data_IF_416341527236
#
_entry.id   IF_416341527236
#
_cell.length_a   1.000
_cell.length_b   1.000
_cell.length_c   1.000
_cell.angle_alpha   90.00
_cell.angle_beta   90.00
_cell.angle_gamma   90.00
#
_symmetry.space_group_name_H-M   'P 1'
#
loop_
_entity.id
_entity.type
_entity.pdbx_description
1 polymer ?
#
# COMPACT_ATOMS: atom_id res chain seq x y z
N UNK A 1 -13.92 6.03 22.51
CA UNK A 1 -13.32 7.19 22.22
C UNK A 1 -13.84 7.31 19.69
N UNK A 2 -14.35 7.88 19.65
CA UNK A 2 -14.68 8.44 18.47
C UNK A 2 -12.68 7.88 17.33
N UNK A 3 -13.11 7.16 15.81
CA UNK A 3 -12.04 6.68 15.41
C UNK A 3 -11.33 8.14 15.16
N UNK A 4 -11.35 9.38 14.94
CA UNK A 4 -11.07 10.85 14.15
C UNK A 4 -10.65 10.93 15.46
N UNK A 5 -10.99 10.93 16.95
CA UNK A 5 -10.50 12.07 18.14
C UNK A 5 -9.25 10.62 18.00
N UNK A 6 -9.31 10.17 18.38
CA UNK A 6 -8.75 8.68 18.71
C UNK A 6 -6.62 8.73 17.46
N UNK A 7 -6.56 9.06 16.20
CA UNK A 7 -6.23 9.75 15.37
C UNK A 7 -5.71 10.76 15.93
N UNK A 8 -6.61 12.11 15.68
CA UNK A 8 -5.84 13.08 16.25
C UNK A 8 -5.06 13.11 17.93
N UNK A 9 -5.72 12.28 18.83
CA UNK A 9 -4.79 12.23 20.02
C UNK A 9 -3.20 11.26 19.83
N UNK A 10 -3.80 10.33 18.62
CA UNK A 10 -2.11 9.61 18.53
C UNK A 10 -1.30 10.25 17.79
N UNK A 11 -1.56 11.34 17.26
CA UNK A 11 -0.80 12.21 16.74
C UNK A 11 0.40 12.89 17.61
N UNK A 12 -0.51 13.06 18.46
CA UNK A 12 -0.17 13.80 19.66
C UNK A 12 0.82 12.78 20.69
N UNK A 13 1.20 11.89 20.72
CA UNK A 13 1.47 10.78 21.40
C UNK A 13 0.59 10.22 22.31
N UNK A 14 -1.06 9.67 22.11
CA UNK A 14 -1.74 9.79 23.21
C UNK A 14 -1.27 7.83 23.40
N UNK A 15 -0.95 7.44 24.29
CA UNK A 15 -0.95 6.29 24.61
C UNK A 15 -2.66 5.41 24.46
N UNK A 16 -3.25 5.82 25.01
CA UNK A 16 -4.85 5.20 24.84
C UNK A 16 -5.23 5.18 23.46
N UNK A 17 -5.03 6.32 22.56
CA UNK A 17 -5.86 6.01 21.63
C UNK A 17 -4.73 5.44 20.47
N UNK A 18 -3.67 4.99 20.74
CA UNK A 18 -2.30 3.65 19.56
C UNK A 18 -3.35 2.39 20.33
N UNK A 19 -3.96 2.60 21.58
CA UNK A 19 -4.32 0.96 21.98
C UNK A 19 -5.50 1.11 21.20
N UNK A 20 -6.57 2.14 21.14
CA UNK A 20 -7.57 2.19 20.82
C UNK A 20 -7.98 1.81 18.83
N UNK A 21 -6.65 2.55 18.30
CA UNK A 21 -6.60 2.18 16.84
C UNK A 21 -6.05 0.54 16.66
N UNK A 22 -4.86 0.32 17.47
CA UNK A 22 -4.73 -1.02 17.74
C UNK A 22 -5.56 -1.90 17.57
N UNK A 23 -6.37 -1.85 18.39
CA UNK A 23 -7.34 -2.82 18.90
C UNK A 23 -8.70 -3.46 17.60
N UNK A 24 -8.71 -1.77 17.42
CA UNK A 24 -10.06 -1.41 16.32
C UNK A 24 -9.52 -1.85 15.01
N UNK A 25 -8.25 -1.91 14.38
CA UNK A 25 -7.84 -2.64 13.12
C UNK A 25 -6.99 -3.50 12.91
N UNK A 26 -6.80 -3.95 14.69
CA UNK A 26 -5.88 -5.38 14.78
C UNK A 26 -6.33 -6.98 13.80
N UNK A 27 -7.20 -6.63 14.11
CA UNK A 27 -7.99 -7.78 12.93
C UNK A 27 -8.05 -7.60 11.89
N UNK A 28 -8.40 -6.30 10.99
CA UNK A 28 -7.73 -6.04 9.56
C UNK A 28 -6.75 -6.31 9.06
N UNK A 29 -6.20 -6.15 9.50
CA UNK A 29 -4.12 -6.02 9.16
C UNK A 29 -3.96 -7.61 9.42
N UNK A 30 -4.11 -8.35 10.68
CA UNK A 30 -3.79 -9.43 10.75
C UNK A 30 -4.55 -10.54 9.75
N UNK A 31 -5.96 -10.33 9.11
CA UNK A 31 -6.82 -11.38 8.55
C UNK A 31 -5.88 -11.10 7.09
N UNK A 32 -6.13 -9.47 6.79
CA UNK A 32 -5.14 -9.44 5.46
C UNK A 32 -3.73 -9.75 4.85
N UNK A 33 -2.97 -9.89 6.32
CA UNK A 33 -1.59 -10.53 6.26
C UNK A 33 -1.35 -12.26 6.25
N UNK A 34 -2.24 -12.54 6.94
CA UNK A 34 -2.81 -14.35 7.03
C UNK A 34 -3.38 -15.19 5.73
N UNK A 35 -3.96 -14.32 4.63
CA UNK A 35 -4.17 -14.46 3.73
C UNK A 35 -3.01 -14.41 2.42
N UNK A 36 -2.25 -13.20 2.66
CA UNK A 36 -0.72 -13.28 1.96
C UNK A 36 -0.08 -14.17 2.20
N UNK A 37 0.54 -14.58 3.62
CA UNK A 37 1.61 -14.99 3.77
C UNK A 37 1.33 -17.06 3.75
N UNK A 38 -0.15 -16.93 4.29
CA UNK A 38 -0.19 -18.18 4.97
C UNK A 38 0.43 -18.51 6.12
N UNK A 39 0.55 -17.91 7.01
CA UNK A 39 1.82 -18.37 7.98
C UNK A 39 0.80 -17.65 8.92
N UNK A 40 0.79 -17.82 10.25
CA UNK A 40 0.17 -17.33 11.43
C UNK A 40 1.56 -16.46 12.02
N UNK A 41 2.34 -17.11 12.34
CA UNK A 41 3.63 -16.34 12.68
C UNK A 41 4.00 -15.12 12.32
N UNK A 42 4.37 -15.47 10.45
CA UNK A 42 4.60 -14.52 9.62
C UNK A 42 3.74 -13.23 9.57
N UNK A 43 2.08 -13.68 9.72
CA UNK A 43 1.00 -12.48 9.76
C UNK A 43 1.36 -11.75 10.79
N UNK A 44 1.47 -12.36 12.15
CA UNK A 44 1.50 -11.71 13.05
C UNK A 44 2.53 -10.79 13.30
N UNK A 45 3.63 -11.28 12.86
CA UNK A 45 5.06 -10.67 12.74
C UNK A 45 4.96 -8.99 11.97
N UNK A 46 4.31 -9.43 10.88
CA UNK A 46 4.38 -8.43 9.89
C UNK A 46 2.96 -7.22 10.52
N UNK A 47 2.03 -7.89 11.20
CA UNK A 47 1.33 -7.02 11.85
C UNK A 47 1.95 -6.18 12.74
N UNK A 48 2.36 -6.55 13.68
CA UNK A 48 3.10 -5.80 14.90
C UNK A 48 4.06 -4.81 14.42
N UNK A 49 4.66 -5.16 13.33
CA UNK A 49 5.76 -3.92 12.75
C UNK A 49 4.99 -3.06 11.71
N UNK A 50 3.89 -3.63 11.54
CA UNK A 50 2.70 -2.38 10.42
C UNK A 50 2.69 -1.58 11.34
N UNK A 51 2.22 -1.92 12.57
CA UNK A 51 1.58 -0.93 13.95
C UNK A 51 2.79 0.08 14.44
N UNK A 52 3.90 -0.71 14.34
CA UNK A 52 5.37 -0.23 14.98
C UNK A 52 5.45 0.97 14.21
N UNK A 53 5.63 0.65 12.59
CA UNK A 53 5.64 1.83 11.31
C UNK A 53 4.60 2.87 11.45
N UNK A 54 3.42 2.28 11.38
CA UNK A 54 2.13 3.30 11.57
C UNK A 54 2.42 4.54 12.62
N UNK A 55 2.42 3.97 13.76
CA UNK A 55 2.80 4.81 14.72
C UNK A 55 4.04 5.92 14.83
N UNK A 56 5.21 5.35 14.40
CA UNK A 56 5.96 6.02 14.01
C UNK A 56 5.78 7.46 13.20
N UNK A 57 4.84 6.78 11.92
CA UNK A 57 4.36 7.96 10.88
C UNK A 57 3.20 8.92 10.98
N UNK A 58 2.27 8.17 12.08
CA UNK A 58 1.22 8.68 11.99
C UNK A 58 0.68 10.11 12.29
N UNK A 59 2.00 11.17 12.48
CA UNK A 59 1.87 12.41 12.37
C UNK A 59 2.00 12.98 10.73
N UNK A 60 2.44 11.89 9.52
CA UNK A 60 2.33 12.02 8.51
C UNK A 60 0.75 11.70 7.30
N UNK A 61 -0.01 10.88 8.46
CA UNK A 61 -1.39 10.17 8.07
C UNK A 61 -2.13 11.75 7.58
N UNK A 62 -2.57 11.63 6.05
CA UNK A 62 -3.54 12.94 5.96
C UNK A 62 -4.73 12.14 6.63
N UNK A 63 -5.68 13.20 6.88
CA UNK A 63 -7.14 12.32 7.45
C UNK A 63 -8.30 12.54 6.50
N UNK A 64 -7.89 12.89 5.07
CA UNK A 64 -8.82 12.53 3.40
C UNK A 64 -8.77 11.21 3.43
N UNK A 65 -7.82 10.64 4.06
CA UNK A 65 -7.73 9.06 3.51
C UNK A 65 -8.37 8.04 4.67
N UNK A 66 -8.75 7.03 4.10
CA UNK A 66 -9.65 5.79 5.53
C UNK A 66 -8.20 5.39 6.30
N UNK A 67 -8.00 5.58 7.26
CA UNK A 67 -6.64 4.67 8.34
C UNK A 67 -6.56 3.43 8.20
N UNK A 68 -7.53 2.38 8.13
CA UNK A 68 -7.52 0.87 7.72
C UNK A 68 -6.75 1.35 6.43
N UNK A 69 -6.83 1.90 5.41
CA UNK A 69 -6.47 1.88 4.19
C UNK A 69 -5.08 2.26 4.05
N UNK A 70 -4.94 3.06 4.81
CA UNK A 70 -3.45 3.93 4.83
C UNK A 70 -2.36 2.57 5.66
N UNK A 71 -3.14 2.06 6.87
CA UNK A 71 -2.62 0.54 7.47
C UNK A 71 -2.43 -0.32 6.82
N UNK A 72 -2.91 -0.53 5.90
CA UNK A 72 -2.65 -2.26 4.74
C UNK A 72 -1.91 -2.20 4.26
N UNK A 73 -1.63 -0.66 3.53
CA UNK A 73 -0.58 -0.24 2.92
C UNK A 73 0.59 0.18 3.00
N UNK A 74 0.93 -0.06 4.71
CA UNK A 74 2.38 -0.15 5.03
C UNK A 74 2.73 -1.35 5.48
N UNK A 75 1.05 -2.53 5.82
CA UNK A 75 1.33 -3.75 6.15
C UNK A 75 2.33 -4.63 4.82
N UNK A 76 1.17 -3.85 3.20
CA UNK A 76 2.04 -4.33 2.23
C UNK A 76 3.43 -4.34 1.73
N UNK A 77 3.63 -2.87 2.45
CA UNK A 77 5.21 -2.77 2.19
C UNK A 77 6.17 -3.52 3.33
N UNK A 78 5.72 -3.44 4.06
CA UNK A 78 6.55 -4.40 5.17
C UNK A 78 6.67 -5.81 4.87
N UNK A 79 5.41 -6.63 4.51
CA UNK A 79 5.59 -8.04 4.04
C UNK A 79 6.66 -7.89 2.97
N UNK A 80 6.29 -6.75 1.89
CA UNK A 80 7.73 -6.63 0.53
C UNK A 80 8.65 -6.70 1.24
N UNK A 81 9.14 -5.74 2.17
CA UNK A 81 10.56 -5.76 2.63
C UNK A 81 10.58 -7.23 3.43
N UNK A 82 9.65 -8.07 4.24
CA UNK A 82 10.31 -9.31 5.01
C UNK A 82 10.81 -10.23 3.85
N UNK A 83 9.97 -10.15 2.77
CA UNK A 83 10.06 -10.96 1.58
C UNK A 83 11.66 -10.99 0.98
N UNK A 84 11.83 -9.89 0.73
CA UNK A 84 13.28 -8.60 -0.03
C UNK A 84 14.15 -9.37 1.15
N UNK A 85 14.17 -9.29 2.52
CA UNK A 85 15.25 -9.46 3.95
C UNK A 85 15.33 -11.51 3.73
N UNK A 86 14.73 -11.92 3.01
CA UNK A 86 14.54 -13.73 2.87
C UNK A 86 15.74 -13.75 1.83
N UNK A 87 15.08 -13.34 0.57
CA UNK A 87 15.84 -13.78 -0.40
C UNK A 87 17.07 -13.10 -0.35
N UNK A 88 17.39 -11.93 -0.02
CA UNK A 88 18.97 -11.37 0.59
C UNK A 88 19.66 -11.70 1.37
N UNK A 89 19.05 -12.70 2.17
CA UNK A 89 19.56 -14.13 3.53
C UNK A 89 20.25 -14.92 2.78
N UNK A 90 19.59 -15.22 1.58
CA UNK A 90 20.00 -16.64 0.43
C UNK A 90 20.68 -15.81 -0.49
N UNK A 91 21.02 -14.93 -0.78
CA UNK A 91 22.26 -14.60 -1.72
C UNK A 91 23.16 -13.31 -1.60
N UNK A 92 23.69 -13.25 -0.23
CA UNK A 92 24.50 -12.54 0.10
C UNK A 92 24.72 -11.39 -0.55
N UNK A 93 23.87 -10.08 -0.65
CA UNK A 93 24.24 -8.88 -1.41
C UNK A 93 23.22 -7.81 -0.91
N UNK A 94 23.75 -7.31 -0.05
CA UNK A 94 23.34 -6.08 0.88
C UNK A 94 23.17 -5.08 -0.07
N UNK A 95 22.72 -4.32 -0.43
CA UNK A 95 22.70 -3.11 -1.05
C UNK A 95 21.00 -1.66 0.15
N UNK A 96 21.75 -1.19 0.67
CA UNK A 96 21.47 0.00 1.68
C UNK A 96 20.95 1.05 0.17
N UNK A 97 19.86 1.60 0.16
CA UNK A 97 18.61 2.75 -0.37
C UNK A 97 17.47 2.39 -0.29
N UNK A 98 16.75 2.62 0.32
CA UNK A 98 15.00 2.96 0.16
C UNK A 98 14.79 3.46 1.39
N UNK A 99 14.83 5.04 1.42
CA UNK A 99 14.36 5.95 2.78
C UNK A 99 13.34 6.93 2.03
N UNK A 100 12.90 6.64 0.36
CA UNK A 100 11.58 7.40 0.32
C UNK A 100 10.49 7.05 -0.87
N UNK A 101 9.62 6.04 0.10
CA UNK A 101 8.79 5.42 -0.44
C UNK A 101 7.49 6.07 0.09
N UNK A 102 6.66 7.17 -1.21
CA UNK A 102 5.72 7.41 -0.96
C UNK A 102 4.20 6.08 -1.26
N UNK A 103 3.83 6.31 -0.30
CA UNK A 103 2.22 5.45 0.17
C UNK A 103 1.00 5.93 -0.76
N UNK A 104 0.58 4.55 -2.12
CA UNK A 104 -0.70 4.48 -1.90
C UNK A 104 -2.01 3.70 -1.76
N UNK A 105 -2.83 3.27 -1.65
CA UNK A 105 -3.68 2.58 -0.77
C UNK A 105 -4.85 1.78 -1.92
N UNK A 106 -5.46 0.71 -1.24
CA UNK A 106 -6.52 0.12 -1.74
C UNK A 106 -7.29 -0.47 -0.28
N UNK A 107 -8.42 -0.90 -0.35
CA UNK A 107 -9.20 -1.11 0.74
C UNK A 107 -9.28 -2.73 0.30
N UNK A 108 -9.51 -3.29 1.97
CA UNK A 108 -10.47 -4.85 1.87
C UNK A 108 -10.97 -4.72 2.82
N UNK A 109 -12.06 -5.64 3.11
CA UNK A 109 -12.97 -7.10 3.10
C UNK A 109 -13.58 -7.01 2.62
N UNK A 110 -14.55 -6.85 1.78
CA UNK A 110 -15.92 -6.90 1.75
C UNK A 110 -17.30 -7.60 1.56
N UNK A 111 -18.62 -6.85 1.72
CA UNK A 111 -19.57 -7.25 2.02
C UNK A 111 -20.04 -8.29 0.70
N UNK A 112 -21.40 -8.38 0.58
CA UNK A 112 -21.25 -9.00 -0.58
C UNK A 112 -21.59 -8.23 -1.91
N UNK A 113 -22.10 -6.86 -1.12
CA UNK A 113 -22.58 -5.40 -1.66
C UNK A 113 -21.66 -4.89 -2.43
N UNK A 114 -20.38 -5.50 -1.30
CA UNK A 114 -19.18 -4.30 -1.56
C UNK A 114 -18.58 -5.23 -2.47
N UNK A 115 -18.53 -6.54 -2.85
CA UNK A 115 -17.91 -7.35 -3.87
C UNK A 115 -18.33 -6.43 -5.19
N UNK A 116 -19.28 -6.75 -5.46
CA UNK A 116 -20.38 -6.16 -6.61
C UNK A 116 -19.76 -4.42 -6.64
N UNK A 117 -19.77 -3.61 -6.01
CA UNK A 117 -19.41 -2.22 -5.75
C UNK A 117 -17.78 -2.39 -6.00
N UNK A 118 -17.33 -3.17 -5.32
CA UNK A 118 -15.33 -3.21 -6.01
C UNK A 118 -15.31 -3.73 -7.44
N UNK A 119 -16.00 -5.02 -7.67
CA UNK A 119 -16.09 -5.32 -9.30
C UNK A 119 -16.37 -4.45 -10.17
N UNK A 120 -17.48 -3.63 -9.98
CA UNK A 120 -17.77 -2.22 -10.82
C UNK A 120 -16.73 -1.04 -10.89
N UNK A 121 -16.41 -0.80 -9.55
CA UNK A 121 -15.00 0.16 -9.53
C UNK A 121 -13.90 -0.31 -10.34
N UNK A 122 -13.85 -1.80 -9.72
CA UNK A 122 -12.07 -2.37 -10.75
C UNK A 122 -12.63 -2.69 -12.14
N UNK A 123 -14.00 -2.46 -13.06
CA UNK A 123 -14.05 -2.76 -14.41
C UNK A 123 -14.06 -1.09 -14.54
N UNK A 124 -14.07 -0.12 -13.84
CA UNK A 124 -14.06 1.36 -14.53
C UNK A 124 -12.98 1.78 -14.19
N UNK A 125 -11.85 1.42 -13.59
CA UNK A 125 -10.48 1.99 -13.10
C UNK A 125 -9.82 1.38 -14.21
N UNK A 126 -10.11 -0.03 -14.91
CA UNK A 126 -9.62 -0.50 -15.82
C UNK A 126 -10.05 0.04 -17.20
N UNK A 127 -11.20 0.53 -17.66
CA UNK A 127 -11.25 0.92 -18.51
C UNK A 127 -11.27 2.79 -18.48
N UNK A 128 -10.60 3.08 -17.49
CA UNK A 128 -9.57 4.22 -17.40
C UNK A 128 -8.24 4.42 -17.54
N UNK A 129 -7.73 3.01 -16.99
CA UNK A 129 -6.33 2.72 -17.18
C UNK A 129 -6.54 2.94 -18.82
N UNK A 130 -6.89 2.25 -19.59
CA UNK A 130 -7.13 1.81 -21.02
C UNK A 130 -6.95 3.36 -21.86
N UNK A 131 -7.52 4.01 -21.23
CA UNK A 131 -7.39 5.73 -21.92
C UNK A 131 -6.08 6.00 -21.37
N UNK A 132 -5.31 5.63 -21.31
CA UNK A 132 -3.36 6.18 -20.58
C UNK A 132 -3.00 5.82 -21.81
N UNK A 133 -1.69 6.47 -22.34
CA UNK A 133 -0.34 5.98 -23.46
C UNK A 133 -0.27 4.67 -22.70
N UNK A 134 0.28 3.54 -24.09
CA UNK A 134 0.40 2.39 -23.57
C UNK A 134 1.78 2.18 -22.84
N UNK A 135 2.96 3.09 -22.76
CA UNK A 135 3.37 2.75 -21.85
C UNK A 135 3.24 3.68 -20.14
N UNK A 136 2.31 4.34 -19.95
CA UNK A 136 1.23 4.34 -18.79
C UNK A 136 0.90 3.17 -17.92
N UNK A 137 -0.17 2.56 -19.45
CA UNK A 137 -0.59 1.59 -18.73
C UNK A 137 0.16 0.34 -18.46
N UNK A 138 1.40 0.21 -18.98
CA UNK A 138 2.48 -1.25 -18.92
C UNK A 138 3.28 -0.74 -16.95
N UNK A 139 3.46 0.38 -17.08
CA UNK A 139 3.88 0.98 -15.86
C UNK A 139 3.13 0.89 -14.51
N UNK A 140 1.80 0.77 -14.80
CA UNK A 140 0.62 0.86 -14.27
C UNK A 140 0.55 -0.43 -13.91
N UNK A 141 0.39 -1.58 -14.83
CA UNK A 141 0.35 -2.97 -14.90
C UNK A 141 1.06 -3.68 -13.88
N UNK A 142 2.60 -2.94 -14.32
CA UNK A 142 3.30 -3.78 -13.65
C UNK A 142 3.79 -3.91 -11.99
N UNK A 143 3.49 -2.38 -11.92
CA UNK A 143 3.77 -2.07 -10.26
C UNK A 143 2.34 -2.61 -9.32
N UNK A 144 1.51 -2.50 -9.68
CA UNK A 144 0.16 -2.83 -9.25
C UNK A 144 -0.86 -4.14 -9.14
N UNK A 145 -0.71 -4.38 -10.31
CA UNK A 145 -1.18 -6.20 -10.62
C UNK A 145 -0.53 -7.16 -11.18
N UNK A 146 1.33 -6.88 -11.11
CA UNK A 146 1.86 -8.00 -10.73
C UNK A 146 3.54 -7.62 -9.89
N UNK A 147 2.68 -6.49 -9.12
CA UNK A 147 3.47 -6.22 -7.57
C UNK A 147 5.12 -6.03 -7.63
N UNK A 148 5.67 -5.62 -8.80
CA UNK A 148 7.26 -5.47 -8.94
C UNK A 148 7.30 -4.36 -8.30
N UNK A 149 9.09 -5.07 -7.55
CA UNK A 149 9.41 -3.23 -7.61
C UNK A 149 9.91 -2.40 -8.04
N UNK A 150 10.64 -1.38 -7.82
CA UNK A 150 10.89 -0.34 -9.35
C UNK A 150 12.57 -0.64 -9.68
N UNK A 151 13.27 -1.63 -9.09
CA UNK A 151 14.22 -2.43 -9.35
C UNK A 151 13.58 -3.61 -10.44
N UNK A 152 13.02 -4.15 -10.24
CA UNK A 152 12.04 -5.03 -11.14
C UNK A 152 11.90 -4.44 -12.46
N UNK A 153 10.94 -3.45 -12.59
CA UNK A 153 10.45 -2.85 -13.47
C UNK A 153 11.47 -2.08 -14.20
N UNK A 154 12.21 -1.79 -13.31
CA UNK A 154 13.51 -0.66 -13.81
C UNK A 154 14.54 -2.22 -15.17
N UNK A 155 14.43 -3.20 -14.90
CA UNK A 155 15.04 -4.48 -15.20
C UNK A 155 14.14 -4.77 -16.34
N UNK A 156 12.33 -4.96 -16.11
CA UNK A 156 11.54 -5.61 -17.68
C UNK A 156 11.73 -4.41 -18.15
N UNK A 157 11.37 -3.17 -18.48
CA UNK A 157 11.23 -2.09 -18.81
C UNK A 157 12.63 -1.65 -19.58
N UNK A 158 13.82 -1.90 -18.80
CA UNK A 158 15.33 -1.57 -19.15
C UNK A 158 15.50 -0.36 -19.18
N UNK A 159 14.87 0.09 -18.52
CA UNK A 159 15.18 1.87 -18.22
C UNK A 159 15.63 2.43 -16.64
N UNK A 160 16.41 3.08 -16.55
CA UNK A 160 16.94 3.45 -14.95
C UNK A 160 15.73 4.00 -14.47
N UNK A 161 16.28 3.39 -12.75
CA UNK A 161 15.11 3.12 -11.73
C UNK A 161 14.32 4.58 -11.12
N UNK A 162 15.08 5.74 -11.52
CA UNK A 162 14.78 7.12 -11.63
C UNK A 162 13.72 7.53 -12.37
N UNK A 163 13.88 7.12 -13.80
CA UNK A 163 13.07 7.23 -14.74
C UNK A 163 12.04 6.45 -14.03
N UNK A 164 11.97 5.11 -13.82
CA UNK A 164 10.49 4.45 -13.28
C UNK A 164 9.83 5.33 -12.32
N UNK A 165 9.94 5.59 -11.32
CA UNK A 165 9.97 6.56 -10.18
C UNK A 165 8.66 7.84 -11.37
N UNK A 166 9.52 8.01 -11.97
CA UNK A 166 8.88 9.78 -12.55
C UNK A 166 7.56 9.19 -13.49
N UNK A 167 8.01 8.10 -14.92
CA UNK A 167 7.04 7.83 -15.07
C UNK A 167 5.81 7.27 -14.65
N UNK A 168 5.78 6.53 -13.38
CA UNK A 168 4.96 5.91 -12.70
C UNK A 168 4.05 7.22 -11.71
N UNK A 169 5.07 8.13 -11.13
CA UNK A 169 4.15 9.63 -10.94
C UNK A 169 3.67 10.02 -12.12
N UNK A 170 3.61 10.25 -13.27
CA UNK A 170 3.09 10.81 -14.36
C UNK A 170 2.01 10.01 -14.84
N UNK A 171 2.10 8.93 -14.61
CA UNK A 171 1.37 7.84 -15.35
C UNK A 171 -0.44 8.01 -13.86
N UNK A 172 0.47 7.80 -13.10
CA UNK A 172 -0.93 8.25 -11.41
C UNK A 172 -1.49 9.80 -11.34
N UNK A 173 -0.45 10.63 -11.72
CA UNK A 173 -1.11 11.65 -12.08
C UNK A 173 -2.29 12.12 -13.39
N UNK A 174 -1.96 11.26 -14.81
CA UNK A 174 -2.72 11.37 -15.89
C UNK A 174 -4.17 10.31 -15.23
N UNK A 175 -3.66 9.41 -14.54
CA UNK A 175 -5.34 8.03 -14.08
C UNK A 175 -5.80 8.66 -13.45
N UNK A 176 -5.34 10.00 -12.54
CA UNK A 176 -6.38 10.99 -11.33
C UNK A 176 -6.97 11.94 -12.34
N UNK A 177 -6.23 12.44 -13.20
CA UNK A 177 -7.26 13.65 -14.13
C UNK A 177 -8.56 13.27 -14.91
N UNK A 178 -7.94 11.85 -15.11
CA UNK A 178 -8.98 10.92 -15.99
C UNK A 178 -10.20 10.68 -14.82
N UNK A 179 -10.20 10.16 -14.10
CA UNK A 179 -10.76 9.62 -13.00
C UNK A 179 -11.89 10.97 -12.58
N UNK A 180 -11.32 12.00 -12.04
CA UNK A 180 -11.99 13.29 -11.69
C UNK A 180 -12.26 13.87 -12.33
N UNK A 181 -12.39 14.09 -14.12
CA UNK A 181 -12.86 14.59 -15.02
C UNK A 181 -14.21 13.92 -15.20
N UNK A 182 -14.76 12.67 -15.00
CA UNK A 182 -16.43 12.21 -14.82
C UNK A 182 -17.03 12.41 -13.37
N UNK A 183 -16.33 12.92 -12.40
CA UNK A 183 -17.35 13.52 -11.32
C UNK A 183 -17.38 15.18 -11.54
#
# INVERSE_FOLDING_TARGET
>A
MELNEAIIKAKENNQMAFNFLLETFWNDVFGFMLKRTQNENDAEDITIETFFKAFYKIKSFDSKFKFKTWLITIAKNTHLDSLRKQKNTLTNQTTEEDENRVYWIKDDAPSAEDKLITEQNLAELLKDIKKLKPHHQEIIHLRYFQEQSYQEIAKTINIPINNVKVKLLRARKLLACIIRSKT
#
